data_IF_686907597331
#
_entry.id   IF_686907597331
#
_cell.length_a   1.000
_cell.length_b   1.000
_cell.length_c   1.000
_cell.angle_alpha   90.00
_cell.angle_beta   90.00
_cell.angle_gamma   90.00
#
_symmetry.space_group_name_H-M   'P 1'
#
loop_
_entity.id
_entity.type
_entity.pdbx_description
1 polymer ?
#
# COMPACT_ATOMS: atom_id res chain seq x y z
N UNK A 1 2.62 -4.02 18.62
CA UNK A 1 1.45 -3.32 17.73
C UNK A 1 2.29 -2.41 17.33
N UNK A 2 2.51 -2.10 16.11
CA UNK A 2 3.53 -1.44 15.27
C UNK A 2 2.62 -0.12 14.27
N UNK A 3 2.82 0.77 14.58
CA UNK A 3 2.16 2.57 14.23
C UNK A 3 3.21 2.88 13.10
N UNK A 4 2.31 3.24 12.01
CA UNK A 4 3.49 4.04 10.84
C UNK A 4 3.12 5.63 10.76
N UNK A 5 4.26 6.40 10.44
CA UNK A 5 4.20 7.85 11.25
C UNK A 5 4.77 8.58 9.40
N UNK A 6 3.75 9.63 9.10
CA UNK A 6 4.30 10.43 8.26
C UNK A 6 3.52 11.86 8.28
N UNK A 7 4.15 13.09 6.88
CA UNK A 7 3.72 13.56 7.12
C UNK A 7 2.03 14.37 7.05
N UNK A 8 1.62 15.39 7.09
CA UNK A 8 0.40 16.04 6.53
C UNK A 8 0.44 16.39 5.36
N UNK A 9 -0.43 16.40 4.70
CA UNK A 9 -1.02 16.94 3.60
C UNK A 9 -0.20 18.30 3.05
N UNK A 10 0.94 18.48 1.75
CA UNK A 10 1.54 19.65 1.64
C UNK A 10 2.76 19.47 2.01
N UNK A 11 3.49 18.47 2.94
CA UNK A 11 4.38 18.42 3.48
C UNK A 11 5.55 19.14 4.44
N UNK A 12 4.20 19.53 4.90
CA UNK A 12 4.51 21.07 6.52
C UNK A 12 5.58 20.76 7.25
N UNK A 13 6.36 21.62 7.82
CA UNK A 13 7.26 21.44 8.53
C UNK A 13 8.26 20.21 8.32
N UNK A 14 9.30 19.79 9.25
CA UNK A 14 10.69 19.44 9.29
C UNK A 14 10.26 17.78 10.21
N UNK A 15 9.62 16.80 9.18
CA UNK A 15 9.12 15.71 10.08
C UNK A 15 10.30 14.54 8.91
N UNK A 16 10.31 13.57 9.43
CA UNK A 16 10.61 11.80 8.73
C UNK A 16 9.55 11.47 9.14
N UNK A 17 9.40 10.18 8.11
CA UNK A 17 8.85 9.43 8.22
C UNK A 17 9.52 8.00 9.06
N UNK A 18 8.61 7.16 9.71
CA UNK A 18 9.19 6.38 11.12
C UNK A 18 7.99 5.17 10.88
N UNK A 19 8.12 4.53 12.19
CA UNK A 19 7.14 2.99 12.35
C UNK A 19 7.79 2.97 14.28
N UNK A 20 6.81 3.34 14.82
CA UNK A 20 7.30 2.60 16.08
C UNK A 20 6.14 1.85 16.54
N UNK A 21 6.71 0.83 17.40
CA UNK A 21 6.40 -0.17 18.08
C UNK A 21 5.87 0.18 19.34
N UNK A 22 4.82 -0.35 19.73
CA UNK A 22 4.08 -0.27 21.27
C UNK A 22 3.95 -2.17 22.01
N UNK A 23 4.32 -2.31 23.03
CA UNK A 23 3.82 -2.92 23.71
C UNK A 23 2.64 -3.23 23.98
N UNK A 24 1.78 -4.21 23.49
CA UNK A 24 0.13 -4.35 23.77
C UNK A 24 0.10 -4.46 25.60
N UNK A 25 1.10 -5.11 25.88
CA UNK A 25 0.41 -5.34 27.46
C UNK A 25 0.80 -3.89 28.77
N UNK A 26 1.32 -2.74 27.64
CA UNK A 26 1.48 -1.78 28.25
C UNK A 26 2.72 -1.44 29.29
N UNK A 27 3.97 -2.36 29.15
CA UNK A 27 4.90 -2.16 29.83
C UNK A 27 6.05 -2.83 28.75
N UNK A 28 7.15 -1.60 29.29
CA UNK A 28 8.25 -1.55 28.54
C UNK A 28 8.41 -0.60 27.51
N UNK A 29 9.82 -0.30 27.15
CA UNK A 29 9.75 0.96 25.82
C UNK A 29 9.20 0.80 24.57
N UNK A 30 8.55 1.55 24.43
CA UNK A 30 8.39 2.01 23.22
C UNK A 30 9.40 1.76 22.45
N UNK A 31 9.83 1.47 20.91
CA UNK A 31 11.04 1.46 19.78
C UNK A 31 10.43 2.15 18.80
N UNK A 32 11.24 2.42 18.34
CA UNK A 32 10.95 3.08 16.58
C UNK A 32 12.01 3.24 15.57
N UNK A 33 11.89 3.29 14.15
CA UNK A 33 12.49 2.94 13.46
C UNK A 33 12.15 4.45 12.62
N UNK A 34 13.54 5.13 12.30
CA UNK A 34 13.35 6.44 11.55
C UNK A 34 13.98 6.34 10.26
N UNK A 35 13.00 7.06 8.66
CA UNK A 35 13.60 6.54 7.52
C UNK A 35 14.84 7.92 7.27
N UNK A 36 15.77 7.19 7.14
CA UNK A 36 17.12 7.78 6.91
C UNK A 36 17.44 9.09 6.20
N UNK A 37 16.46 9.41 5.56
CA UNK A 37 16.35 10.92 4.83
C UNK A 37 16.70 12.36 5.26
N UNK A 38 17.17 13.08 5.25
CA UNK A 38 17.19 14.31 5.86
C UNK A 38 15.71 14.97 6.67
N UNK A 39 14.85 14.76 5.06
CA UNK A 39 13.74 15.26 5.53
C UNK A 39 12.38 13.88 4.93
N UNK A 40 11.10 14.34 5.12
CA UNK A 40 9.92 13.64 4.46
C UNK A 40 10.54 12.06 4.43
N UNK A 41 10.00 11.65 3.54
CA UNK A 41 10.18 9.89 3.18
C UNK A 41 9.38 9.24 4.35
N UNK A 42 8.01 9.75 4.04
CA UNK A 42 6.82 9.47 4.93
C UNK A 42 6.40 7.58 4.48
N UNK A 43 5.94 7.57 5.77
CA UNK A 43 5.61 6.14 5.79
C UNK A 43 3.88 6.58 6.42
N UNK A 44 3.64 6.44 5.25
CA UNK A 44 1.64 7.05 5.58
C UNK A 44 0.70 5.36 6.01
N UNK A 45 1.15 4.54 5.53
CA UNK A 45 0.55 3.44 6.03
C UNK A 45 -0.72 3.36 6.27
N UNK A 46 -1.78 3.32 4.99
CA UNK A 46 -2.96 3.77 4.65
C UNK A 46 -3.63 2.35 4.91
N UNK A 47 -2.62 1.07 4.96
CA UNK A 47 -3.18 -0.24 5.03
C UNK A 47 -2.58 -0.66 6.27
N UNK A 48 -1.87 0.07 6.91
CA UNK A 48 -0.79 -0.52 7.58
C UNK A 48 0.12 -0.97 7.47
N UNK A 49 1.65 -1.54 7.93
CA UNK A 49 3.12 -2.23 8.13
C UNK A 49 2.46 -3.92 7.51
N UNK A 50 2.99 -4.02 6.78
CA UNK A 50 2.85 -5.52 6.23
C UNK A 50 3.62 -6.47 6.79
N UNK A 51 3.31 -7.34 7.50
CA UNK A 51 3.98 -8.59 8.28
C UNK A 51 4.17 -10.10 7.80
N UNK A 52 5.43 -10.15 7.80
CA UNK A 52 5.99 -11.72 7.19
C UNK A 52 5.21 -12.91 8.45
N UNK A 53 5.48 -13.94 8.04
CA UNK A 53 5.25 -14.94 9.52
C UNK A 53 6.41 -15.36 10.01
N UNK A 54 7.63 -14.71 9.60
CA UNK A 54 8.56 -14.54 10.45
C UNK A 54 8.96 -13.75 11.18
N UNK A 55 7.74 -12.37 11.42
CA UNK A 55 7.85 -11.30 12.19
C UNK A 55 8.44 -9.92 11.36
N UNK A 56 8.86 -9.90 10.43
CA UNK A 56 9.70 -9.51 9.34
C UNK A 56 8.52 -8.32 9.02
N UNK A 57 8.80 -6.59 9.16
CA UNK A 57 7.81 -5.84 8.63
C UNK A 57 8.30 -5.54 7.72
N UNK A 58 7.33 -5.29 6.35
CA UNK A 58 7.66 -4.06 5.37
C UNK A 58 6.68 -2.96 5.35
N UNK A 59 7.08 -2.08 4.78
CA UNK A 59 7.04 -0.70 4.54
C UNK A 59 7.35 -0.06 3.32
N UNK A 60 6.40 1.03 2.53
CA UNK A 60 7.17 1.97 1.93
C UNK A 60 6.86 2.94 2.61
N UNK A 61 7.86 3.69 1.96
CA UNK A 61 8.53 5.01 2.22
C UNK A 61 8.06 6.13 1.23
N UNK A 62 7.74 7.14 1.14
CA UNK A 62 7.02 8.20 0.24
C UNK A 62 8.89 8.96 0.07
N UNK A 63 8.77 10.04 -0.62
CA UNK A 63 9.90 10.58 -1.70
C UNK A 63 10.42 11.73 -0.22
N UNK A 64 11.77 11.84 -0.84
CA UNK A 64 12.69 12.76 0.50
C UNK A 64 12.92 14.06 -0.44
N UNK A 65 13.64 14.64 0.41
CA UNK A 65 14.34 16.13 0.05
C UNK A 65 15.08 16.15 -0.83
N UNK A 66 16.12 14.72 -0.72
CA UNK A 66 17.22 14.67 -1.67
C UNK A 66 16.74 14.05 -3.14
N UNK A 67 17.18 15.43 -4.07
CA UNK A 67 17.24 15.42 -5.59
C UNK A 67 18.73 14.34 -6.60
N UNK A 68 19.76 14.73 -5.62
CA UNK A 68 21.25 14.24 -6.09
C UNK A 68 21.46 12.66 -6.33
N UNK A 69 22.66 12.32 -6.53
CA UNK A 69 23.59 11.03 -6.57
C UNK A 69 23.52 10.23 -5.41
N UNK A 70 23.12 10.93 -4.23
CA UNK A 70 23.77 9.97 -3.42
C UNK A 70 22.09 9.51 -2.45
N UNK A 71 21.95 7.75 -2.60
CA UNK A 71 20.93 7.48 -2.31
C UNK A 71 20.35 7.60 -0.60
N UNK A 72 19.19 8.32 -0.06
CA UNK A 72 19.11 9.11 1.23
C UNK A 72 17.84 8.30 2.22
N UNK A 73 17.57 6.82 1.19
CA UNK A 73 16.06 5.67 2.04
C UNK A 73 14.92 6.87 1.94
N UNK A 74 14.41 7.23 1.07
CA UNK A 74 13.12 7.61 0.69
C UNK A 74 13.31 6.71 -0.64
N UNK A 75 11.73 7.17 -0.99
CA UNK A 75 10.98 5.75 -2.20
C UNK A 75 11.28 4.31 -2.13
N UNK A 76 11.24 4.12 -1.22
CA UNK A 76 11.75 2.82 -0.92
C UNK A 76 10.88 1.50 -0.36
N UNK A 77 11.18 -0.01 -0.27
CA UNK A 77 10.52 -0.57 0.30
C UNK A 77 11.74 -1.13 1.12
N UNK A 78 11.06 -0.93 2.14
CA UNK A 78 12.08 -1.12 3.64
C UNK A 78 11.42 -2.07 4.46
N UNK A 79 12.57 -3.21 4.85
CA UNK A 79 12.28 -4.40 6.12
C UNK A 79 12.95 -4.40 6.68
N UNK A 80 12.13 -4.34 8.10
CA UNK A 80 12.28 -4.25 9.32
C UNK A 80 12.74 -5.45 10.44
N UNK A 81 13.52 -6.11 10.66
CA UNK A 81 12.92 -6.71 12.18
C UNK A 81 11.73 -6.53 13.03
N UNK A 82 11.28 -7.49 14.12
CA UNK A 82 10.29 -7.22 15.24
C UNK A 82 11.01 -5.99 16.01
N UNK A 83 12.08 -5.73 15.95
CA UNK A 83 12.59 -4.89 17.12
C UNK A 83 13.11 -3.44 16.25
N UNK A 84 12.66 -3.66 15.06
CA UNK A 84 12.35 -2.26 13.77
C UNK A 84 13.98 -2.06 13.64
N UNK A 85 14.79 -2.67 13.52
CA UNK A 85 16.01 -2.71 12.83
C UNK A 85 15.68 -2.51 11.43
N UNK A 86 16.49 -2.00 10.58
CA UNK A 86 15.99 -1.95 9.15
C UNK A 86 17.04 -3.53 8.98
N UNK A 87 17.11 -4.26 8.11
CA UNK A 87 17.05 -5.81 7.96
C UNK A 87 17.53 -5.30 6.27
N UNK A 88 16.59 -4.96 5.27
CA UNK A 88 16.77 -4.53 4.00
C UNK A 88 16.08 -3.32 3.35
N UNK A 89 16.47 -3.21 1.94
CA UNK A 89 15.70 -2.02 1.43
C UNK A 89 15.85 -2.14 -0.14
N UNK A 90 14.66 -1.88 -0.24
CA UNK A 90 15.20 -1.50 -2.30
C UNK A 90 14.09 -0.04 -2.42
N UNK A 91 15.00 0.07 -3.51
CA UNK A 91 14.42 1.69 -4.11
C UNK A 91 14.21 1.58 -5.85
N UNK A 92 13.53 1.85 -6.60
CA UNK A 92 13.75 1.93 -7.60
C UNK A 92 15.32 2.91 -8.21
N UNK A 93 15.56 2.66 -9.21
CA UNK A 93 16.64 3.48 -9.62
C UNK A 93 16.70 4.72 -10.12
N UNK A 94 14.99 5.49 -10.55
CA UNK A 94 14.30 6.40 -10.27
C UNK A 94 14.68 7.47 -9.43
N UNK A 95 15.11 6.99 -7.70
CA UNK A 95 14.39 7.80 -6.81
C UNK A 95 14.46 9.01 -6.59
N UNK A 96 15.75 9.39 -7.54
CA UNK A 96 16.17 11.20 -7.28
C UNK A 96 15.10 11.39 -8.17
N UNK A 97 14.30 11.64 -9.39
CA UNK A 97 13.41 11.46 -9.86
C UNK A 97 12.26 11.72 -9.48
N UNK A 98 11.74 10.72 -8.54
CA UNK A 98 10.70 10.41 -8.21
C UNK A 98 10.35 11.71 -7.36
N UNK A 99 11.91 11.65 -6.25
CA UNK A 99 11.96 12.86 -5.11
C UNK A 99 11.48 13.99 -5.75
N UNK A 100 12.31 14.69 -6.60
CA UNK A 100 11.86 15.85 -7.46
C UNK A 100 10.25 16.18 -8.30
N UNK A 101 9.85 15.03 -8.34
CA UNK A 101 8.69 15.41 -9.28
C UNK A 101 7.03 14.28 -8.00
N UNK A 102 7.31 14.24 -7.15
CA UNK A 102 6.26 14.10 -5.94
C UNK A 102 5.54 12.11 -6.65
N UNK A 103 6.73 11.71 -6.78
CA UNK A 103 6.13 10.51 -7.79
C UNK A 103 6.44 8.68 -6.80
N UNK A 104 6.25 9.64 -5.30
CA UNK A 104 6.00 8.72 -3.75
C UNK A 104 5.94 7.18 -4.18
N UNK A 105 6.54 6.07 -3.92
CA UNK A 105 6.44 4.71 -3.58
C UNK A 105 5.63 4.38 -2.50
N UNK A 106 5.79 5.38 -1.64
CA UNK A 106 4.98 5.81 -0.37
C UNK A 106 3.97 5.70 -0.20
N UNK A 107 3.14 6.06 -1.42
CA UNK A 107 1.76 6.19 -1.39
C UNK A 107 0.55 4.80 -1.36
N UNK A 108 1.50 3.86 -1.52
CA UNK A 108 0.98 2.24 -1.33
C UNK A 108 1.93 2.11 0.06
N UNK A 109 1.24 0.46 0.45
CA UNK A 109 2.16 -0.24 0.96
C UNK A 109 2.13 -1.62 -0.08
N UNK A 110 3.65 -2.15 0.50
CA UNK A 110 4.05 -3.06 -0.46
C UNK A 110 2.70 -4.20 -0.20
N UNK A 111 2.67 -5.41 -1.29
CA UNK A 111 2.09 -6.54 -1.16
C UNK A 111 2.87 -7.63 -1.05
N UNK A 112 2.65 -8.53 0.18
CA UNK A 112 3.54 -9.57 0.25
C UNK A 112 2.41 -10.58 -0.20
N UNK A 113 3.16 -11.31 -1.11
CA UNK A 113 2.60 -12.50 -1.68
C UNK A 113 3.02 -14.32 -1.28
N UNK A 114 2.32 -15.07 -1.16
CA UNK A 114 2.89 -16.44 -0.78
C UNK A 114 4.16 -16.90 -1.15
N UNK A 115 4.44 -16.83 -2.19
CA UNK A 115 6.02 -17.03 -2.54
C UNK A 115 7.17 -16.40 -2.22
N UNK A 116 6.80 -15.65 -1.61
CA UNK A 116 8.01 -14.65 -0.92
C UNK A 116 8.54 -13.43 -1.52
N UNK A 117 7.31 -13.19 -2.59
CA UNK A 117 7.70 -11.93 -3.28
C UNK A 117 7.19 -10.45 -2.72
N UNK A 118 7.31 -9.38 -2.99
CA UNK A 118 6.40 -8.37 -2.90
C UNK A 118 6.05 -7.48 -4.04
N UNK A 119 5.13 -7.32 -4.19
CA UNK A 119 4.76 -6.05 -5.58
C UNK A 119 4.60 -4.60 -4.63
N UNK A 120 5.31 -4.14 -5.24
CA UNK A 120 5.12 -2.30 -4.83
C UNK A 120 5.17 -1.76 -5.79
N UNK A 121 3.61 -0.74 -5.64
CA UNK A 121 3.70 0.43 -6.76
C UNK A 121 3.46 1.61 -6.16
N UNK A 122 3.37 2.79 -7.04
CA UNK A 122 2.98 3.94 -5.92
C UNK A 122 2.83 4.70 -7.13
N UNK A 123 3.21 6.36 -7.24
CA UNK A 123 2.34 7.39 -7.74
C UNK A 123 2.82 7.62 -9.39
N UNK A 124 4.38 6.24 -9.41
CA UNK A 124 4.73 6.61 -10.77
C UNK A 124 4.41 5.57 -11.93
N UNK A 125 3.47 4.73 -11.09
CA UNK A 125 2.34 4.31 -11.99
C UNK A 125 3.55 2.43 -12.88
N UNK A 126 4.65 2.35 -12.04
CA UNK A 126 5.28 1.54 -12.04
C UNK A 126 5.35 0.55 -11.29
N UNK A 127 4.77 -0.75 -11.32
CA UNK A 127 5.02 -1.66 -10.22
C UNK A 127 6.59 -2.39 -10.14
N UNK A 128 6.88 -2.89 -9.39
CA UNK A 128 8.02 -3.28 -9.29
C UNK A 128 7.77 -5.00 -8.31
N UNK A 129 8.25 -5.78 -8.82
CA UNK A 129 8.68 -7.03 -8.04
C UNK A 129 9.44 -7.40 -7.40
N UNK A 130 9.73 -7.85 -6.15
CA UNK A 130 10.67 -7.69 -5.41
C UNK A 130 10.93 -8.85 -4.41
N UNK A 131 12.37 -9.05 -4.25
CA UNK A 131 12.47 -10.49 -3.58
C UNK A 131 12.16 -10.24 -1.92
N UNK A 132 11.36 -10.84 -0.84
CA UNK A 132 11.12 -10.16 0.55
C UNK A 132 12.76 -10.69 1.18
N UNK A 133 13.08 -11.69 0.76
CA UNK A 133 14.39 -12.29 1.57
C UNK A 133 15.59 -11.43 1.07
N UNK A 134 15.56 -10.91 0.10
CA UNK A 134 16.50 -9.91 -0.60
C UNK A 134 16.33 -8.51 -1.55
N UNK A 135 15.56 -7.59 -0.66
CA UNK A 135 15.26 -6.44 -1.75
C UNK A 135 16.07 -5.68 -2.18
N UNK A 136 17.49 -6.11 -2.59
CA UNK A 136 18.45 -5.86 -3.58
C UNK A 136 18.85 -4.50 -3.90
N UNK A 137 18.72 -3.18 -2.53
CA UNK A 137 18.56 -1.74 -2.95
C UNK A 137 18.48 -0.72 -3.83
N UNK A 138 18.94 -0.29 -4.14
CA UNK A 138 18.65 0.43 -5.63
C UNK A 138 18.74 -0.11 -6.49
N UNK A 139 17.70 -0.49 -7.53
CA UNK A 139 17.62 -1.03 -8.93
C UNK A 139 17.97 -2.49 -8.76
N UNK A 140 17.15 -2.72 -7.40
CA UNK A 140 17.25 -4.26 -7.08
C UNK A 140 16.17 -5.64 -7.38
N UNK A 141 14.80 -4.87 -7.81
CA UNK A 141 13.53 -5.37 -8.32
C UNK A 141 13.70 -6.64 -9.12
N UNK A 142 13.20 -7.83 -9.24
CA UNK A 142 13.04 -8.58 -9.74
C UNK A 142 12.32 -8.65 -11.55
N UNK A 143 11.25 -7.46 -11.52
CA UNK A 143 10.79 -7.76 -12.06
C UNK A 143 9.89 -6.08 -12.14
N UNK A 144 9.55 -5.57 -13.29
CA UNK A 144 8.72 -4.14 -13.29
C UNK A 144 7.76 -3.79 -14.54
N UNK A 145 6.81 -3.72 -14.56
CA UNK A 145 5.82 -2.76 -15.39
C UNK A 145 5.18 -1.74 -14.73
N UNK A 146 4.65 -0.86 -16.15
CA UNK A 146 3.87 -0.12 -15.90
C UNK A 146 2.18 -0.88 -15.60
N UNK A 147 1.67 -0.67 -14.44
CA UNK A 147 0.17 -0.80 -13.65
C UNK A 147 -0.59 0.48 -13.73
N UNK A 148 -0.69 1.03 -13.22
CA UNK A 148 -1.07 2.55 -12.80
C UNK A 148 -0.94 3.30 -11.80
N UNK A 149 -0.45 4.78 -11.33
CA UNK A 149 -0.20 5.67 -10.54
C UNK A 149 -1.59 5.13 -9.23
N UNK A 150 -0.89 4.29 -7.88
CA UNK A 150 -1.83 3.66 -7.08
C UNK A 150 -1.81 4.45 -5.65
N UNK A 151 -2.71 4.14 -4.58
CA UNK A 151 -3.29 4.94 -3.83
C UNK A 151 -3.50 4.23 -2.41
N UNK A 152 -3.17 3.47 -1.63
CA UNK A 152 -3.60 3.12 -0.47
C UNK A 152 -2.91 1.82 -0.37
N UNK A 153 -3.66 0.79 -0.39
CA UNK A 153 -3.89 -0.96 0.29
C UNK A 153 -4.31 -1.89 -0.80
N UNK A 154 -3.34 -3.02 -1.24
CA UNK A 154 -3.28 -3.58 -2.35
C UNK A 154 -3.94 -4.86 -1.71
N UNK A 155 -4.87 -6.01 -2.00
CA UNK A 155 -5.61 -7.22 -1.64
C UNK A 155 -4.51 -8.26 -2.40
N UNK A 156 -4.28 -9.12 -1.84
CA UNK A 156 -3.71 -10.59 -2.13
C UNK A 156 -4.47 -11.69 -2.48
N UNK A 157 -4.31 -12.25 -3.49
CA UNK A 157 -5.10 -13.88 -3.83
C UNK A 157 -4.09 -14.73 -4.64
N UNK A 158 -3.42 -15.22 -3.53
CA UNK A 158 -2.44 -16.68 -4.45
C UNK A 158 -1.46 -15.63 -5.54
N UNK A 159 -1.07 -15.47 -6.67
CA UNK A 159 -0.08 -14.68 -6.89
C UNK A 159 -0.92 -13.48 -8.50
N UNK A 160 -2.22 -13.26 -7.64
CA UNK A 160 -2.97 -12.14 -7.89
C UNK A 160 -2.99 -10.99 -7.21
N UNK A 161 -2.97 -9.50 -7.45
CA UNK A 161 -3.11 -8.98 -6.80
C UNK A 161 -3.51 -7.55 -7.27
N UNK A 162 -4.89 -7.30 -6.23
CA UNK A 162 -5.34 -6.13 -6.83
C UNK A 162 -5.45 -5.05 -6.37
N UNK A 163 -4.52 -4.20 -7.12
CA UNK A 163 -4.16 -2.98 -7.08
C UNK A 163 -5.19 -1.83 -7.02
N UNK A 164 -5.06 -0.47 -6.17
CA UNK A 164 -5.91 0.40 -6.09
C UNK A 164 -5.22 1.97 -7.26
N UNK A 165 -5.70 1.50 -8.22
CA UNK A 165 -5.59 2.70 -9.19
C UNK A 165 -6.48 4.48 -9.12
N UNK A 166 -5.37 4.91 -9.17
CA UNK A 166 -6.33 6.48 -8.86
C UNK A 166 -6.83 6.65 -10.26
N UNK A 167 -6.43 6.22 -11.75
CA UNK A 167 -7.32 6.41 -12.71
C UNK A 167 -7.70 5.01 -13.24
N UNK A 168 -8.71 4.69 -13.78
CA UNK A 168 -9.73 3.87 -14.66
C UNK A 168 -9.93 2.54 -13.85
N UNK A 169 -10.08 2.68 -12.51
CA UNK A 169 -10.41 2.23 -11.27
C UNK A 169 -9.28 0.42 -11.04
N UNK A 170 -9.78 -0.45 -10.39
CA UNK A 170 -8.90 -1.32 -9.48
C UNK A 170 -8.40 -1.97 -10.86
N UNK A 171 -7.28 -2.42 -10.36
CA UNK A 171 -6.20 -4.02 -11.44
C UNK A 171 -6.00 -5.28 -10.92
N UNK A 172 -6.35 -5.94 -11.60
CA UNK A 172 -5.93 -7.22 -11.16
C UNK A 172 -4.58 -7.33 -11.87
N UNK A 173 -4.14 -7.73 -10.95
CA UNK A 173 -2.17 -7.84 -11.72
C UNK A 173 -1.81 -9.09 -10.82
N UNK A 174 -1.21 -10.03 -12.43
CA UNK A 174 -0.55 -11.65 -12.05
C UNK A 174 0.99 -10.97 -11.97
N UNK A 175 1.47 -11.78 -10.90
CA UNK A 175 2.69 -12.16 -10.79
C UNK A 175 3.54 -13.38 -10.75
N UNK A 176 2.65 -14.53 -11.21
CA UNK A 176 3.06 -15.56 -11.66
C UNK A 176 4.15 -15.91 -12.49
N UNK A 177 4.26 -16.70 -12.56
CA UNK A 177 6.09 -16.33 -12.79
C UNK A 177 7.27 -15.66 -12.79
N UNK A 178 6.78 -14.69 -11.52
CA UNK A 178 8.42 -13.44 -11.29
C UNK A 178 7.91 -12.50 -12.35
N UNK A 179 6.79 -12.68 -13.60
CA UNK A 179 6.29 -11.55 -14.15
C UNK A 179 5.28 -10.76 -13.70
N UNK A 180 5.13 -8.92 -14.32
CA UNK A 180 4.53 -8.50 -13.63
C UNK A 180 3.24 -8.23 -14.74
N UNK A 181 1.59 -8.34 -14.88
CA UNK A 181 1.17 -8.58 -15.72
C UNK A 181 -0.53 -7.97 -15.41
N UNK A 182 -0.98 -7.23 -16.04
CA UNK A 182 -2.70 -6.55 -15.81
C UNK A 182 -3.27 -7.52 -16.36
N UNK A 183 -4.44 -8.35 -16.02
CA UNK A 183 -5.38 -9.11 -16.06
C UNK A 183 -6.49 -8.48 -16.41
N UNK A 184 -6.84 -7.85 -16.08
CA UNK A 184 -8.02 -7.10 -15.62
C UNK A 184 -7.90 -5.36 -14.68
N UNK A 185 -8.93 -4.16 -15.48
CA UNK A 185 -9.67 -3.29 -14.66
C UNK A 185 -10.84 -3.13 -14.53
N UNK A 186 -11.37 -2.80 -13.17
CA UNK A 186 -12.43 -2.81 -12.84
C UNK A 186 -13.09 -1.38 -13.37
N UNK A 187 -14.54 -1.48 -12.24
CA UNK A 187 -15.28 0.34 -12.72
C UNK A 187 -14.25 1.30 -12.38
N UNK A 188 -14.30 2.30 -13.60
CA UNK A 188 -13.56 3.92 -13.32
C UNK A 188 -13.65 4.73 -12.43
N UNK A 189 -14.56 4.50 -11.43
CA UNK A 189 -14.98 5.16 -10.40
C UNK A 189 -14.50 4.57 -9.27
N UNK A 190 -14.55 3.29 -9.37
CA UNK A 190 -13.84 2.17 -7.79
C UNK A 190 -12.44 2.71 -7.52
N UNK A 191 -11.85 3.72 -6.43
CA UNK A 191 -10.74 4.29 -6.77
C UNK A 191 -9.99 3.86 -5.03
N UNK A 192 -10.53 2.98 -4.22
CA UNK A 192 -10.14 2.99 -3.09
C UNK A 192 -9.54 1.69 -2.79
N UNK A 193 -9.29 1.20 -1.61
CA UNK A 193 -8.35 -0.02 -1.07
C UNK A 193 -9.56 -0.83 -1.49
N UNK A 194 -8.64 -2.30 -2.24
CA UNK A 194 -9.17 -3.38 -2.32
C UNK A 194 -9.34 -4.52 -1.21
N UNK A 195 -10.95 -4.50 -0.65
CA UNK A 195 -10.52 -5.79 0.55
C UNK A 195 -11.68 -7.64 -0.54
N UNK A 196 -10.75 -8.38 -0.24
CA UNK A 196 -11.04 -9.62 -0.46
C UNK A 196 -12.05 -10.30 0.45
N UNK A 197 -13.47 -10.85 0.21
CA UNK A 197 -13.91 -11.37 1.21
C UNK A 197 -15.20 -12.01 0.18
N UNK A 198 -15.89 -13.07 0.58
CA UNK A 198 -16.93 -13.69 0.35
C UNK A 198 -16.85 -14.48 -1.07
N UNK A 199 -15.75 -14.67 -1.55
CA UNK A 199 -15.25 -15.10 -3.22
C UNK A 199 -15.63 -13.73 -4.03
N UNK A 200 -14.91 -12.34 -3.62
CA UNK A 200 -15.19 -10.57 -4.08
C UNK A 200 -14.77 -10.23 -4.38
N UNK A 201 -14.40 -9.25 -4.91
CA UNK A 201 -13.45 -8.11 -4.49
C UNK A 201 -14.23 -6.92 -4.49
N UNK A 202 -13.94 -6.22 -3.09
CA UNK A 202 -15.08 -5.32 -2.74
C UNK A 202 -14.06 -3.82 -2.91
N UNK A 203 -14.49 -2.47 -3.65
CA UNK A 203 -13.73 -1.58 -3.82
C UNK A 203 -14.70 -0.53 -3.89
N UNK A 204 -14.49 0.82 -3.01
CA UNK A 204 -14.77 1.74 -2.73
C UNK A 204 -15.03 3.08 -3.75
N UNK A 205 -16.04 3.73 -4.19
CA UNK A 205 -15.30 4.98 -4.93
C UNK A 205 -16.27 6.11 -3.61
N UNK A 206 -15.12 6.24 -3.38
CA UNK A 206 -14.72 7.13 -2.39
C UNK A 206 -15.63 8.55 -2.46
N UNK A 207 -15.81 9.16 -3.37
CA UNK A 207 -16.18 10.41 -3.88
C UNK A 207 -17.96 10.37 -3.80
N UNK A 208 -18.31 9.19 -4.31
CA UNK A 208 -20.46 9.07 -4.39
C UNK A 208 -20.40 8.20 -3.29
N UNK A 209 -19.25 7.31 -2.45
CA UNK A 209 -19.59 6.55 -1.25
C UNK A 209 -20.24 5.39 -1.77
N UNK A 210 -19.67 4.90 -2.61
CA UNK A 210 -20.35 3.31 -3.73
C UNK A 210 -19.41 2.86 -2.94
N UNK A 211 -20.19 1.32 -2.54
CA UNK A 211 -19.12 0.32 -2.64
C UNK A 211 -19.57 -0.56 -3.49
N UNK A 212 -18.62 -1.52 -4.69
CA UNK A 212 -19.14 -2.33 -5.45
C UNK A 212 -18.41 -3.48 -5.21
N UNK A 213 -18.72 -4.08 -5.76
CA UNK A 213 -18.84 -5.94 -5.51
C UNK A 213 -18.11 -6.30 -7.09
N UNK A 214 -17.00 -7.17 -6.92
CA UNK A 214 -16.80 -7.19 -8.63
C UNK A 214 -16.42 -8.68 -8.32
N UNK A 215 -16.66 -9.43 -9.52
CA UNK A 215 -15.84 -10.70 -9.97
C UNK A 215 -14.11 -10.90 -9.70
N UNK A 216 -13.73 -11.55 -9.32
CA UNK A 216 -12.05 -11.65 -8.88
C UNK A 216 -11.46 -11.85 -10.09
N UNK A 217 -11.86 -12.89 -10.83
CA UNK A 217 -11.71 -13.82 -12.47
C UNK A 217 -11.41 -12.04 -13.48
N UNK A 218 -12.58 -11.36 -13.61
CA UNK A 218 -12.67 -10.70 -14.69
C UNK A 218 -13.37 -8.97 -14.54
N UNK A 219 -13.35 -8.77 -13.07
CA UNK A 219 -13.47 -7.40 -12.75
C UNK A 219 -14.82 -6.95 -12.99
N UNK A 220 -16.01 -7.87 -13.29
CA UNK A 220 -16.99 -7.28 -13.67
C UNK A 220 -17.58 -6.93 -12.73
N UNK A 221 -18.27 -6.07 -12.44
CA UNK A 221 -19.45 -5.47 -10.99
C UNK A 221 -20.74 -6.92 -10.95
N UNK A 222 -20.67 -7.09 -10.10
CA UNK A 222 -21.75 -8.19 -9.32
C UNK A 222 -22.64 -7.10 -8.64
N UNK A 223 -22.40 -6.36 -8.33
CA UNK A 223 -23.18 -5.60 -7.57
C UNK A 223 -22.86 -4.10 -7.08
N UNK A 224 -23.88 -3.35 -6.81
CA UNK A 224 -23.52 -1.99 -6.03
C UNK A 224 -24.19 -1.36 -5.26
N UNK A 225 -23.38 -1.05 -3.96
CA UNK A 225 -24.66 0.15 -2.77
C UNK A 225 -24.05 1.37 -2.44
N UNK A 226 -24.96 1.98 -2.90
CA UNK A 226 -24.94 3.54 -2.13
C UNK A 226 -24.91 3.69 -0.43
N UNK A 227 -24.24 3.94 0.11
CA UNK A 227 -23.51 4.27 1.63
C UNK A 227 -23.85 5.20 2.28
N UNK A 228 -24.49 6.65 1.25
CA UNK A 228 -25.74 7.28 1.43
C UNK A 228 -24.71 8.68 1.98
N UNK A 229 -23.13 8.60 2.21
CA UNK A 229 -22.07 9.88 2.50
C UNK A 229 -21.20 9.48 2.02
N UNK A 230 -20.38 10.52 1.44
CA UNK A 230 -18.90 10.22 0.69
C UNK A 230 -17.99 9.07 2.20
N UNK A 231 -16.45 8.90 1.51
CA UNK A 231 -15.53 8.67 2.33
C UNK A 231 -14.30 9.55 2.09
N UNK A 232 -13.74 9.48 3.23
CA UNK A 232 -12.44 9.92 3.21
C UNK A 232 -11.16 9.39 2.61
N UNK A 233 -10.57 9.70 1.73
CA UNK A 233 -9.93 9.45 0.03
C UNK A 233 -9.19 7.97 0.85
N UNK A 234 -8.36 7.71 2.00
CA UNK A 234 -8.06 6.83 2.27
C UNK A 234 -8.76 5.80 2.93
N UNK A 235 -10.02 6.00 2.98
CA UNK A 235 -10.83 4.84 3.43
C UNK A 235 -10.79 3.47 3.04
N UNK A 236 -10.69 2.09 4.02
CA UNK A 236 -10.59 1.02 3.69
C UNK A 236 -11.53 0.73 4.17
N UNK A 237 -11.70 -0.90 4.23
CA UNK A 237 -12.97 -1.30 4.85
C UNK A 237 -12.38 -2.90 5.71
N UNK A 238 -12.82 -2.78 6.43
CA UNK A 238 -12.71 -4.46 6.97
C UNK A 238 -13.63 -5.00 7.33
N UNK A 239 -13.77 -6.58 7.19
CA UNK A 239 -14.40 -7.30 6.79
C UNK A 239 -14.36 -8.51 8.04
N UNK A 240 -15.99 -8.94 8.20
CA UNK A 240 -15.88 -10.06 9.57
C UNK A 240 -17.16 -10.57 9.48
N UNK A 241 -17.70 -11.79 10.23
CA UNK A 241 -18.69 -12.32 10.12
C UNK A 241 -19.58 -12.24 8.85
N UNK A 242 -19.28 -11.50 7.42
CA UNK A 242 -20.15 -11.88 6.43
C UNK A 242 -21.14 -10.29 6.54
N UNK A 243 -19.97 -9.07 7.55
CA UNK A 243 -20.18 -8.30 7.29
C UNK A 243 -19.14 -6.86 7.14
N UNK A 244 -19.22 -5.93 6.19
CA UNK A 244 -17.84 -5.41 5.46
C UNK A 244 -18.35 -3.58 6.95
N UNK A 245 -17.17 -3.10 7.41
CA UNK A 245 -17.02 -1.37 7.88
C UNK A 245 -16.25 -1.20 7.37
N UNK A 246 -16.86 0.54 7.23
CA UNK A 246 -16.30 1.52 6.14
C UNK A 246 -16.39 2.47 7.42
N UNK A 247 -14.93 3.19 7.44
CA UNK A 247 -15.02 4.90 8.33
C UNK A 247 -15.48 5.70 7.04
N UNK A 248 -16.79 6.47 7.76
CA UNK A 248 -16.81 7.55 6.96
C UNK A 248 -17.19 8.83 7.53
N UNK A 249 -16.73 10.22 7.24
CA UNK A 249 -16.49 11.33 7.43
C UNK A 249 -17.80 11.58 8.99
N UNK A 250 -18.91 10.75 9.26
CA UNK A 250 -20.13 10.42 9.96
C UNK A 250 -20.10 10.01 11.16
N UNK A 251 -18.93 8.72 10.99
CA UNK A 251 -19.25 7.61 11.85
C UNK A 251 -18.85 6.28 11.16
N UNK A 252 -19.14 5.06 11.04
CA UNK A 252 -19.03 3.50 10.66
C UNK A 252 -19.95 3.13 10.73
N UNK A 253 -20.50 2.95 8.67
CA UNK A 253 -20.93 2.19 8.23
C UNK A 253 -21.02 0.39 8.34
N UNK A 254 -21.82 -0.37 8.96
CA UNK A 254 -21.87 -1.94 8.47
C UNK A 254 -22.80 -2.18 7.59
N UNK A 255 -22.06 -3.19 6.47
CA UNK A 255 -22.95 -3.69 5.71
C UNK A 255 -23.01 -5.03 5.71
N UNK A 256 -24.12 -5.97 5.37
CA UNK A 256 -24.19 -7.10 5.81
C UNK A 256 -24.34 -7.92 4.70
N UNK A 257 -24.54 -8.91 4.80
CA UNK A 257 -24.31 -10.06 2.98
C UNK A 257 -23.02 -9.91 2.50
N UNK A 258 -21.93 -9.71 2.80
CA UNK A 258 -20.47 -9.36 2.04
C UNK A 258 -20.03 -10.55 2.11
#
# INVERSE_FOLDING_TARGET
>A
MYVAFGGLYGDCGPYRGSVTGIPLGGAGPMISYVVPTPREGAVWGTAGPVTGTDGTLYVSAGNGEQTGTSYDGSDSVIALSPELQRTGVFAPSTWADDNAHDLDLGSTQPALLPDGMLLADGKRGVAYLVDSAHLGGVGGQVAQAAVCEAYGGAAVQGSVVYEPCAQGGPAAVSTAGHTIRVLWRGPAQAQGSPVIGGGRVWVTDYQSGTLYELDPGTGATKGSLSLGTALPHFSSMSMTGGHAFLGTMEGVVAVGGV
#
